data_IF_504486171482
#
_entry.id   IF_504486171482
#
_cell.length_a   1.000
_cell.length_b   1.000
_cell.length_c   1.000
_cell.angle_alpha   90.00
_cell.angle_beta   90.00
_cell.angle_gamma   90.00
#
_symmetry.space_group_name_H-M   'P 1'
#
loop_
_entity.id
_entity.type
_entity.pdbx_description
1 polymer ?
#
# COMPACT_ATOMS: atom_id res chain seq x y z
N UNK A 1 25.58 -2.09 -13.75
CA UNK A 1 24.96 -3.35 -15.05
C UNK A 1 23.61 -3.31 -15.21
N UNK A 2 22.63 -3.09 -14.08
CA UNK A 2 21.13 -2.82 -14.64
C UNK A 2 20.36 -1.41 -15.13
N UNK A 3 21.75 -0.42 -14.77
CA UNK A 3 21.08 0.90 -15.63
C UNK A 3 21.56 0.73 -17.17
N UNK A 4 22.40 0.13 -17.30
CA UNK A 4 22.77 -0.09 -19.16
C UNK A 4 21.50 -1.06 -19.80
N UNK A 5 21.00 -2.25 -18.98
CA UNK A 5 20.06 -2.64 -19.52
C UNK A 5 18.31 -2.24 -19.75
N UNK A 6 18.44 -0.79 -19.05
CA UNK A 6 16.94 -0.15 -18.83
C UNK A 6 17.41 1.29 -19.78
N UNK A 7 18.66 1.48 -20.30
CA UNK A 7 19.11 2.34 -21.30
C UNK A 7 18.94 1.43 -23.12
N UNK A 8 19.11 0.38 -22.89
CA UNK A 8 19.41 -0.71 -24.16
C UNK A 8 18.02 -1.32 -24.75
N UNK A 9 17.24 -1.28 -23.34
CA UNK A 9 15.49 -1.69 -23.74
C UNK A 9 14.80 -0.12 -24.16
N UNK A 10 15.50 1.10 -24.17
CA UNK A 10 14.67 2.38 -24.38
C UNK A 10 13.42 2.50 -23.42
N UNK A 11 12.89 1.88 -22.35
CA UNK A 11 11.84 1.98 -21.54
C UNK A 11 12.14 2.80 -20.53
N UNK A 12 11.48 4.01 -20.85
CA UNK A 12 11.14 5.41 -20.21
C UNK A 12 10.40 5.09 -19.27
N UNK A 13 10.53 4.18 -18.27
CA UNK A 13 9.22 3.73 -17.09
C UNK A 13 10.18 4.31 -15.55
N UNK A 14 10.76 4.79 -15.49
CA UNK A 14 11.13 5.54 -14.72
C UNK A 14 12.16 6.71 -14.57
N UNK A 15 11.49 7.68 -13.39
CA UNK A 15 11.98 9.23 -13.41
C UNK A 15 11.16 10.03 -14.57
N UNK A 16 10.61 9.80 -14.97
CA UNK A 16 9.89 10.47 -15.89
C UNK A 16 8.42 11.72 -15.03
N UNK A 17 9.15 12.93 -15.53
CA UNK A 17 8.19 13.86 -15.09
C UNK A 17 6.75 13.64 -15.13
N UNK A 18 5.73 13.96 -14.97
CA UNK A 18 4.41 14.56 -14.95
C UNK A 18 4.17 16.01 -14.97
N UNK A 19 3.68 16.54 -15.82
CA UNK A 19 3.35 17.92 -16.08
C UNK A 19 1.86 18.05 -15.26
N UNK A 20 0.97 17.19 -14.84
CA UNK A 20 -0.17 17.23 -14.54
C UNK A 20 -0.64 16.28 -12.97
N UNK A 21 -1.24 16.44 -12.32
CA UNK A 21 -1.57 15.37 -11.30
C UNK A 21 -2.07 13.71 -11.79
N UNK A 22 -1.00 12.78 -10.90
CA UNK A 22 -1.15 11.84 -11.42
C UNK A 22 -2.76 11.00 -10.72
N UNK A 23 -3.12 10.24 -12.15
CA UNK A 23 -4.84 9.47 -12.22
C UNK A 23 -4.47 8.87 -13.35
N UNK A 24 -6.00 8.21 -13.50
CA UNK A 24 -6.24 7.76 -14.95
C UNK A 24 -5.41 7.90 -16.14
N UNK A 25 -5.63 9.14 -16.01
CA UNK A 25 -4.57 9.31 -17.54
C UNK A 25 -4.40 10.98 -17.04
N UNK A 26 -2.44 11.15 -17.46
CA UNK A 26 -1.35 12.23 -17.16
C UNK A 26 -0.88 12.13 -18.38
N UNK A 27 -0.56 13.77 -17.86
CA UNK A 27 0.78 13.74 -19.06
C UNK A 27 1.92 14.22 -18.68
N UNK A 28 3.13 13.58 -19.22
CA UNK A 28 4.14 13.28 -19.00
C UNK A 28 4.94 13.84 -20.14
N UNK A 29 6.17 13.81 -19.59
CA UNK A 29 7.76 14.15 -20.46
C UNK A 29 7.72 13.15 -21.56
N UNK A 30 8.17 14.16 -23.09
CA UNK A 30 8.38 13.38 -23.94
C UNK A 30 6.98 12.84 -24.87
N UNK A 31 5.86 13.11 -24.24
CA UNK A 31 4.70 12.41 -24.63
C UNK A 31 3.36 13.97 -25.49
N UNK A 32 3.12 13.65 -26.71
CA UNK A 32 2.41 15.16 -26.87
C UNK A 32 1.22 15.11 -26.67
N UNK A 33 0.57 13.77 -26.23
CA UNK A 33 -1.19 13.46 -25.85
C UNK A 33 -1.24 12.88 -24.46
N UNK A 34 -2.37 13.06 -23.16
CA UNK A 34 -2.30 12.77 -22.41
C UNK A 34 -2.03 10.72 -22.25
N UNK A 35 -1.62 10.34 -21.75
CA UNK A 35 -1.77 8.95 -21.77
C UNK A 35 -2.22 8.24 -20.49
N UNK A 36 -2.87 7.16 -20.61
CA UNK A 36 -3.84 6.36 -20.03
C UNK A 36 -2.87 5.18 -18.68
N UNK A 37 -2.91 5.80 -17.56
CA UNK A 37 -1.76 5.17 -16.40
C UNK A 37 -2.38 4.54 -15.66
N UNK A 38 -1.55 3.23 -15.24
CA UNK A 38 -2.00 2.29 -14.73
C UNK A 38 -1.13 1.84 -13.27
N UNK A 39 -0.20 2.98 -13.45
CA UNK A 39 0.75 2.90 -12.04
C UNK A 39 0.51 3.25 -11.03
N UNK A 40 -0.51 4.30 -10.87
CA UNK A 40 -0.87 5.08 -9.71
C UNK A 40 -1.59 3.79 -8.39
N UNK A 41 -1.23 4.40 -7.05
CA UNK A 41 -1.92 3.67 -6.14
C UNK A 41 -2.99 4.73 -5.42
N UNK A 42 -3.32 6.01 -5.89
CA UNK A 42 -4.35 6.46 -5.79
C UNK A 42 -5.96 5.87 -6.41
N UNK A 43 -6.12 4.56 -5.45
CA UNK A 43 -6.92 3.80 -6.18
C UNK A 43 -8.68 4.09 -5.90
N UNK A 44 -8.46 5.50 -4.86
CA UNK A 44 -10.38 6.06 -5.41
C UNK A 44 -10.00 7.59 -6.15
N UNK A 45 -9.00 7.78 -6.30
CA UNK A 45 -8.97 8.90 -7.11
C UNK A 45 -8.95 10.36 -5.99
N UNK A 46 -8.70 10.11 -4.80
CA UNK A 46 -8.86 11.11 -3.35
C UNK A 46 -7.64 12.48 -4.32
N UNK A 47 -6.46 12.53 -4.66
CA UNK A 47 -5.55 13.38 -4.85
C UNK A 47 -5.91 14.10 -5.95
N UNK A 48 -7.18 13.95 -6.91
CA UNK A 48 -7.85 14.98 -7.88
C UNK A 48 -8.77 15.34 -7.57
N UNK A 49 -9.47 15.45 -6.06
CA UNK A 49 -11.25 15.28 -6.03
C UNK A 49 -10.59 16.90 -5.64
N UNK A 50 -11.90 17.74 -5.93
CA UNK A 50 -12.36 18.83 -5.23
C UNK A 50 -12.28 19.27 -4.13
N UNK A 51 -13.55 18.30 -2.99
CA UNK A 51 -13.59 18.28 -2.22
C UNK A 51 -12.17 18.21 -0.93
N UNK A 52 -11.12 16.92 -1.40
CA UNK A 52 -9.90 17.09 -0.81
C UNK A 52 -9.07 18.41 -0.82
N UNK A 53 -8.74 18.74 -2.29
CA UNK A 53 -8.50 20.00 -2.90
C UNK A 53 -8.60 20.81 -1.64
N UNK A 54 -9.86 21.55 -1.66
CA UNK A 54 -10.63 22.44 -1.27
C UNK A 54 -10.16 22.79 0.54
N UNK A 55 -10.57 21.43 0.84
CA UNK A 55 -10.40 21.21 2.79
C UNK A 55 -8.06 21.71 2.71
N UNK A 56 -7.45 20.76 1.81
CA UNK A 56 -5.99 21.61 2.02
C UNK A 56 -5.82 23.21 2.08
N UNK A 57 -6.75 23.89 0.95
CA UNK A 57 -6.63 25.14 0.73
C UNK A 57 -7.24 25.80 1.95
N UNK A 58 -8.10 25.65 2.60
CA UNK A 58 -8.76 25.84 3.88
C UNK A 58 -8.27 25.81 5.07
N UNK A 59 -6.87 24.74 5.22
CA UNK A 59 -6.48 24.36 6.27
C UNK A 59 -5.09 25.26 6.42
N UNK A 60 -4.66 25.39 4.53
CA UNK A 60 -3.53 26.13 4.73
C UNK A 60 -3.95 27.92 4.93
N UNK A 61 -4.74 28.34 4.81
CA UNK A 61 -4.97 29.30 5.05
C UNK A 61 -5.44 29.71 6.76
N UNK A 62 -5.45 28.77 7.13
CA UNK A 62 -6.05 28.72 8.72
C UNK A 62 -4.44 28.54 9.58
N UNK A 63 -3.81 27.45 9.34
CA UNK A 63 -2.59 27.04 10.15
C UNK A 63 -0.99 27.71 9.26
N UNK A 64 -1.41 27.69 8.15
CA UNK A 64 0.23 27.97 7.37
C UNK A 64 0.71 26.22 6.24
N UNK A 65 2.13 26.31 5.62
CA UNK A 65 2.54 25.54 5.24
C UNK A 65 3.07 24.26 6.02
N UNK A 66 3.30 24.76 7.33
CA UNK A 66 3.50 23.59 8.12
C UNK A 66 3.08 23.51 9.55
N UNK A 67 3.42 22.69 10.30
CA UNK A 67 3.40 22.69 12.05
C UNK A 67 4.83 23.37 12.68
N UNK A 68 6.01 23.18 11.68
CA UNK A 68 6.81 23.86 12.28
C UNK A 68 7.38 23.08 13.55
N UNK A 69 7.44 22.21 14.11
CA UNK A 69 7.95 21.45 15.18
C UNK A 69 7.47 19.99 15.37
N UNK A 70 7.96 18.95 15.85
CA UNK A 70 7.64 17.48 16.07
C UNK A 70 6.31 17.29 17.17
N UNK A 71 5.27 16.79 16.95
CA UNK A 71 4.17 16.32 17.63
C UNK A 71 4.34 16.69 19.19
N UNK A 72 5.55 15.61 19.69
CA UNK A 72 6.11 15.73 21.08
C UNK A 72 6.05 17.31 22.02
N UNK A 73 6.94 18.44 20.90
CA UNK A 73 6.95 19.49 21.16
C UNK A 73 6.51 20.67 20.91
N UNK A 74 4.95 20.23 20.27
CA UNK A 74 4.12 21.43 20.06
C UNK A 74 3.65 21.76 18.66
N UNK A 75 4.06 20.99 17.24
CA UNK A 75 3.84 20.62 16.41
C UNK A 75 2.56 19.77 16.40
N UNK A 76 1.56 19.39 17.03
CA UNK A 76 0.69 18.90 17.40
C UNK A 76 -0.78 20.09 17.32
N UNK A 77 -1.51 19.97 16.24
CA UNK A 77 -2.46 20.71 16.29
C UNK A 77 -3.58 19.82 16.50
N UNK A 78 -5.04 20.54 16.62
CA UNK A 78 -6.30 20.44 16.29
C UNK A 78 -6.98 19.07 15.91
N UNK A 79 -6.45 19.47 14.15
CA UNK A 79 -6.59 18.87 13.17
C UNK A 79 -6.25 17.33 13.37
N UNK A 80 -4.18 17.43 13.75
CA UNK A 80 -4.09 16.07 13.91
C UNK A 80 -4.66 14.72 15.18
N UNK A 81 -4.98 15.76 16.00
CA UNK A 81 -6.11 15.48 17.05
C UNK A 81 -7.14 14.37 16.76
N UNK A 82 -7.99 15.64 15.38
CA UNK A 82 -9.25 14.73 15.14
C UNK A 82 -8.80 13.64 14.29
N UNK A 83 -7.84 13.64 13.25
CA UNK A 83 -7.53 12.11 12.56
C UNK A 83 -6.80 11.23 12.76
N UNK A 84 -6.61 11.27 14.20
CA UNK A 84 -5.96 9.93 15.08
C UNK A 84 -6.97 9.51 15.76
N UNK A 85 -8.10 10.34 16.42
CA UNK A 85 -9.51 9.72 16.87
C UNK A 85 -10.16 9.44 15.75
N UNK A 86 -10.32 9.56 14.35
CA UNK A 86 -10.99 9.41 13.18
C UNK A 86 -10.49 8.27 12.68
N UNK A 87 -9.51 8.13 12.40
CA UNK A 87 -8.58 6.69 12.14
C UNK A 87 -8.72 5.83 13.41
N UNK A 88 -8.32 6.09 14.54
CA UNK A 88 -8.76 4.75 15.35
C UNK A 88 -10.26 3.99 15.09
N UNK A 89 -10.91 5.17 14.91
CA UNK A 89 -12.29 4.31 15.17
C UNK A 89 -12.67 3.88 14.03
N UNK A 90 -12.07 4.16 12.63
CA UNK A 90 -12.35 3.93 11.42
C UNK A 90 -11.31 2.17 11.17
N UNK A 91 -10.68 2.40 11.75
CA UNK A 91 -10.07 0.75 12.01
C UNK A 91 -10.67 -0.14 12.62
N UNK A 92 -11.13 0.53 13.98
CA UNK A 92 -11.21 -0.23 14.98
C UNK A 92 -10.70 -0.85 16.10
N UNK A 93 -9.71 0.37 16.36
CA UNK A 93 -8.60 0.08 17.44
C UNK A 93 -8.96 1.63 18.49
N UNK A 94 -8.27 1.42 19.69
CA UNK A 94 -8.26 2.51 20.88
C UNK A 94 -8.08 3.70 20.07
N UNK A 95 -6.78 3.78 19.73
CA UNK A 95 -6.12 5.02 19.83
C UNK A 95 -5.30 4.91 18.23
N UNK A 96 -4.83 6.10 17.96
CA UNK A 96 -4.21 6.25 16.53
C UNK A 96 -2.68 7.39 16.81
N UNK A 97 -1.45 7.11 15.89
CA UNK A 97 -0.45 7.65 15.99
C UNK A 97 -0.06 8.20 14.69
N UNK A 98 0.12 9.56 14.21
CA UNK A 98 0.46 9.80 12.77
C UNK A 98 2.02 9.54 12.57
N UNK A 99 2.15 9.92 11.35
CA UNK A 99 3.44 9.91 10.76
C UNK A 99 3.89 10.65 9.87
N UNK A 100 4.54 10.98 9.57
CA UNK A 100 4.72 11.93 7.99
C UNK A 100 4.89 11.29 6.70
N UNK A 101 5.07 9.82 6.68
CA UNK A 101 5.19 8.81 5.81
C UNK A 101 4.25 7.17 6.49
N UNK A 102 4.23 6.09 5.68
CA UNK A 102 3.72 4.72 6.40
C UNK A 102 5.11 4.52 5.93
N UNK A 103 6.43 4.54 5.57
CA UNK A 103 7.43 4.15 5.51
C UNK A 103 7.73 4.17 6.81
N UNK A 104 7.96 5.36 7.41
CA UNK A 104 7.93 5.89 9.00
C UNK A 104 7.39 5.59 10.05
N UNK A 105 6.03 5.21 9.75
CA UNK A 105 5.16 4.67 10.47
C UNK A 105 5.48 3.22 10.91
N UNK A 106 5.86 2.19 10.02
CA UNK A 106 6.03 1.02 9.96
C UNK A 106 7.73 0.92 10.63
N UNK A 107 8.50 1.39 10.33
CA UNK A 107 10.14 1.30 10.80
C UNK A 107 10.26 1.71 12.12
N UNK A 108 9.40 3.27 12.85
CA UNK A 108 9.52 3.77 13.77
C UNK A 108 8.54 2.68 15.28
N UNK A 109 7.48 2.27 14.71
CA UNK A 109 6.88 1.07 15.56
C UNK A 109 8.00 -0.08 16.14
N UNK A 110 8.36 -0.55 14.89
CA UNK A 110 9.41 -1.91 14.95
C UNK A 110 9.92 -1.52 15.70
N UNK A 111 10.93 -0.70 15.31
CA UNK A 111 12.58 -0.26 16.53
C UNK A 111 11.62 0.40 17.55
N UNK A 112 10.80 0.89 18.42
CA UNK A 112 10.11 1.27 19.38
C UNK A 112 9.71 0.18 20.80
N UNK A 113 9.15 -0.54 19.53
CA UNK A 113 9.08 -2.01 20.32
C UNK A 113 9.63 -3.45 20.12
N UNK A 114 10.74 -3.69 19.49
CA UNK A 114 11.25 -4.84 19.54
C UNK A 114 12.39 -4.75 19.24
N UNK A 115 13.44 -5.48 20.60
CA UNK A 115 14.87 -5.27 20.47
C UNK A 115 15.53 -6.82 20.47
N UNK A 116 16.81 -6.56 20.94
CA UNK A 116 17.79 -8.30 21.10
C UNK A 116 16.97 -9.23 21.65
N UNK A 117 16.17 -9.34 22.85
CA UNK A 117 15.58 -10.42 23.64
C UNK A 117 14.30 -10.70 22.12
N UNK A 118 13.98 -10.31 21.18
CA UNK A 118 12.26 -9.75 20.65
C UNK A 118 12.67 -10.62 19.37
N UNK A 119 11.44 -11.75 18.82
CA UNK A 119 11.84 -11.96 17.43
C UNK A 119 10.57 -11.66 16.56
N UNK A 120 10.87 -10.79 15.35
CA UNK A 120 9.92 -10.67 14.34
C UNK A 120 9.57 -12.24 13.67
N UNK A 121 8.23 -12.36 13.17
CA UNK A 121 8.10 -13.52 12.30
C UNK A 121 7.39 -13.19 10.89
N UNK A 122 8.08 -12.71 10.00
CA UNK A 122 8.09 -12.05 8.91
C UNK A 122 7.74 -12.73 7.62
N UNK A 123 6.49 -12.31 6.72
CA UNK A 123 6.34 -12.58 5.60
C UNK A 123 7.45 -12.45 4.54
N UNK A 124 7.89 -13.49 3.60
CA UNK A 124 9.00 -12.85 2.59
C UNK A 124 8.52 -11.60 1.67
N UNK A 125 7.02 -11.33 1.80
CA UNK A 125 7.00 -10.24 0.84
C UNK A 125 6.50 -8.84 1.27
N UNK A 126 6.70 -8.84 2.74
CA UNK A 126 6.21 -7.40 3.38
C UNK A 126 7.58 -6.47 2.82
N UNK A 127 6.48 -5.15 2.83
CA UNK A 127 7.14 -4.20 2.31
C UNK A 127 8.73 -3.98 3.25
N UNK A 128 9.59 -3.26 2.59
CA UNK A 128 10.78 -2.78 2.96
C UNK A 128 10.96 -1.82 4.43
N UNK A 129 9.90 -1.15 4.34
CA UNK A 129 9.64 -0.64 5.54
C UNK A 129 9.94 -0.94 7.03
N UNK A 130 9.10 -2.38 6.60
CA UNK A 130 9.26 -3.51 7.97
C UNK A 130 10.52 -3.52 8.36
N UNK A 131 11.04 -4.09 7.23
CA UNK A 131 12.63 -4.59 7.60
C UNK A 131 13.59 -3.59 8.00
N UNK A 132 12.93 -2.25 7.52
CA UNK A 132 13.88 -1.15 7.90
C UNK A 132 13.56 -1.01 9.62
N UNK A 133 12.84 -1.07 10.22
CA UNK A 133 12.62 -1.30 11.72
C UNK A 133 13.26 -2.52 12.19
N UNK A 134 13.67 -3.33 11.83
CA UNK A 134 13.89 -4.85 12.50
C UNK A 134 15.40 -4.71 12.42
N UNK A 135 15.80 -3.78 12.37
CA UNK A 135 17.51 -3.54 12.39
C UNK A 135 18.41 -4.18 14.02
N UNK A 136 17.93 -4.03 14.85
CA UNK A 136 18.26 -4.67 16.22
C UNK A 136 17.30 -6.10 16.63
N UNK A 137 16.52 -6.19 16.06
CA UNK A 137 15.44 -7.63 15.79
C UNK A 137 16.04 -8.76 15.70
N UNK A 138 15.60 -10.24 16.53
CA UNK A 138 15.57 -11.45 16.04
C UNK A 138 14.60 -11.69 14.68
N UNK A 139 14.88 -11.80 13.33
CA UNK A 139 14.28 -12.22 12.06
C UNK A 139 13.96 -13.68 11.85
N UNK A 140 12.75 -14.16 12.02
CA UNK A 140 12.63 -15.43 11.32
C UNK A 140 11.65 -15.30 10.27
N UNK A 141 12.07 -15.76 8.80
CA UNK A 141 10.93 -15.71 7.58
C UNK A 141 9.77 -16.52 7.70
N UNK A 142 9.03 -16.40 7.57
CA UNK A 142 7.85 -17.58 7.20
C UNK A 142 7.35 -17.74 6.13
N UNK A 143 6.89 -18.79 5.87
CA UNK A 143 6.36 -18.96 4.52
C UNK A 143 5.45 -18.14 4.01
N UNK A 144 4.99 -17.41 2.90
CA UNK A 144 4.10 -16.98 2.46
C UNK A 144 2.45 -17.33 2.35
N UNK A 145 1.71 -17.19 3.11
CA UNK A 145 0.40 -18.00 3.60
C UNK A 145 0.55 -19.39 3.68
N UNK A 146 1.54 -20.23 4.68
CA UNK A 146 2.32 -21.00 4.77
C UNK A 146 1.72 -21.28 6.18
N UNK A 147 0.72 -21.54 6.74
CA UNK A 147 0.12 -21.82 8.01
C UNK A 147 0.92 -22.76 8.70
N UNK A 148 1.22 -23.84 8.31
CA UNK A 148 1.60 -25.01 8.78
C UNK A 148 3.33 -24.49 9.24
N UNK A 149 3.94 -23.86 8.75
CA UNK A 149 5.63 -23.41 9.02
C UNK A 149 5.38 -22.40 9.35
N UNK A 150 4.55 -21.33 9.94
CA UNK A 150 3.94 -20.73 10.80
C UNK A 150 4.00 -20.73 12.11
N UNK A 151 2.97 -21.74 12.41
CA UNK A 151 2.82 -23.18 13.51
C UNK A 151 3.91 -23.52 13.97
N UNK A 152 4.56 -24.20 12.99
CA UNK A 152 6.34 -24.45 13.42
C UNK A 152 7.13 -23.80 14.11
N UNK A 153 7.21 -22.74 13.63
CA UNK A 153 7.98 -21.89 14.19
C UNK A 153 7.38 -21.33 15.44
N UNK A 154 6.26 -20.60 15.15
CA UNK A 154 5.45 -20.34 16.55
C UNK A 154 6.04 -21.25 17.65
N UNK A 155 6.14 -22.69 17.46
CA UNK A 155 6.07 -23.59 18.18
C UNK A 155 7.83 -23.52 18.74
N UNK A 156 8.69 -23.55 17.67
CA UNK A 156 10.10 -23.79 18.21
C UNK A 156 10.84 -22.31 18.56
N UNK A 157 9.76 -21.15 18.85
CA UNK A 157 10.40 -19.67 19.36
C UNK A 157 9.55 -19.47 20.86
N UNK A 158 8.53 -20.38 21.24
CA UNK A 158 7.71 -19.71 22.09
C UNK A 158 8.59 -20.04 23.67
N UNK A 159 9.34 -20.00 24.10
CA UNK A 159 10.11 -20.03 25.02
C UNK A 159 11.77 -19.32 25.17
N UNK A 160 12.06 -19.05 23.92
CA UNK A 160 13.08 -18.23 23.39
C UNK A 160 13.66 -16.78 23.11
N UNK A 161 11.70 -16.09 23.43
CA UNK A 161 12.32 -14.50 23.51
C UNK A 161 11.22 -14.22 23.74
N UNK A 162 11.31 -12.73 24.67
CA UNK A 162 10.34 -12.19 25.61
C UNK A 162 9.28 -11.88 24.60
N UNK A 163 9.44 -11.24 23.48
CA UNK A 163 8.17 -10.51 22.45
C UNK A 163 8.16 -11.83 21.17
N UNK A 164 6.74 -11.99 20.68
CA UNK A 164 6.91 -12.42 19.37
C UNK A 164 5.96 -11.42 18.74
N UNK A 165 6.32 -11.20 17.46
CA UNK A 165 5.47 -10.28 16.88
C UNK A 165 5.50 -11.19 15.36
N UNK A 166 4.10 -11.31 15.36
CA UNK A 166 3.77 -12.08 13.61
C UNK A 166 3.89 -10.67 12.67
N UNK A 167 4.17 -10.47 11.56
CA UNK A 167 4.40 -9.20 10.90
C UNK A 167 3.95 -9.25 9.02
N UNK A 168 2.47 -9.07 8.68
CA UNK A 168 2.06 -9.65 7.23
C UNK A 168 1.35 -8.42 6.80
N UNK A 169 1.81 -7.93 4.89
CA UNK A 169 1.06 -7.40 4.85
C UNK A 169 -0.86 -7.61 4.81
N UNK A 170 -1.65 -6.86 4.95
CA UNK A 170 -2.49 -7.29 4.55
C UNK A 170 -3.33 -7.44 3.21
N UNK A 171 -3.00 -6.82 2.11
CA UNK A 171 -3.06 -6.50 1.04
C UNK A 171 -1.53 -7.03 0.13
N UNK A 172 -0.85 -7.96 -0.52
CA UNK A 172 0.63 -7.81 -0.69
C UNK A 172 0.90 -6.89 -2.30
N UNK A 173 2.17 -6.18 -2.17
CA UNK A 173 1.82 -4.83 -2.91
C UNK A 173 1.92 -5.55 -4.81
N UNK A 174 2.77 -6.31 -4.69
CA UNK A 174 3.34 -7.02 -6.01
C UNK A 174 2.35 -8.11 -6.48
N UNK A 175 1.69 -8.65 -6.19
CA UNK A 175 0.65 -9.69 -6.40
C UNK A 175 -0.23 -9.90 -6.30
N UNK A 176 -0.72 -8.76 -5.37
CA UNK A 176 -2.27 -7.92 -5.46
C UNK A 176 -3.10 -9.05 -4.76
N UNK A 177 -2.64 -10.30 -4.00
CA UNK A 177 -3.09 -11.18 -3.13
C UNK A 177 -3.14 -10.55 -1.77
N UNK A 178 -3.83 -11.54 -0.67
CA UNK A 178 -4.05 -11.32 0.53
C UNK A 178 -3.83 -12.33 1.69
N UNK A 179 -3.63 -11.76 2.72
CA UNK A 179 -2.91 -12.53 3.63
C UNK A 179 -4.31 -13.32 4.55
N UNK A 180 -4.09 -15.36 4.83
CA UNK A 180 -4.84 -15.90 5.76
C UNK A 180 -4.99 -15.51 7.14
N UNK A 181 -5.80 -13.68 7.31
CA UNK A 181 -5.24 -13.18 8.35
C UNK A 181 -6.22 -13.68 9.62
N UNK A 182 -7.66 -14.65 9.33
CA UNK A 182 -8.41 -15.41 10.57
C UNK A 182 -7.64 -16.57 11.14
N UNK A 183 -6.73 -17.26 10.23
CA UNK A 183 -6.23 -18.30 10.73
C UNK A 183 -4.84 -18.07 11.15
N UNK A 184 -3.97 -17.14 10.60
CA UNK A 184 -3.11 -15.99 11.54
C UNK A 184 -3.06 -15.56 12.61
N UNK A 185 -4.57 -15.03 12.91
CA UNK A 185 -5.03 -14.42 14.19
C UNK A 185 -5.43 -15.61 14.98
N UNK A 186 -5.61 -17.30 14.56
CA UNK A 186 -5.88 -17.87 16.19
C UNK A 186 -4.34 -18.47 16.21
N UNK A 187 -3.73 -18.62 15.44
CA UNK A 187 -2.04 -18.79 15.28
C UNK A 187 -1.56 -18.22 16.67
N UNK A 188 -1.80 -17.18 16.29
CA UNK A 188 -0.97 -16.07 16.91
C UNK A 188 -1.57 -15.91 18.39
N UNK A 189 -2.80 -16.20 18.47
CA UNK A 189 -3.52 -16.42 20.32
C UNK A 189 -3.15 -17.45 20.75
N UNK A 190 -3.41 -18.65 19.74
CA UNK A 190 -2.60 -19.57 20.38
C UNK A 190 -1.46 -19.87 20.95
N UNK A 191 -1.02 -19.43 20.47
CA UNK A 191 0.53 -19.21 20.78
C UNK A 191 1.15 -17.84 21.60
N UNK A 192 0.84 -16.90 21.89
CA UNK A 192 1.09 -15.91 22.84
C UNK A 192 2.17 -15.13 22.22
N UNK A 193 1.33 -14.77 20.54
CA UNK A 193 1.96 -13.60 19.73
C UNK A 193 1.64 -12.79 19.61
N UNK A 194 2.35 -11.56 19.22
CA UNK A 194 1.34 -10.79 18.95
C UNK A 194 1.22 -10.76 16.92
N UNK A 195 0.55 -9.67 16.60
CA UNK A 195 -0.22 -9.47 15.01
C UNK A 195 0.19 -8.35 15.17
N UNK A 196 1.24 -7.75 13.98
CA UNK A 196 0.44 -6.31 13.24
C UNK A 196 0.09 -6.73 11.46
N UNK A 197 -0.69 -5.89 11.64
CA UNK A 197 -0.91 -5.53 10.00
C UNK A 197 -0.51 -4.69 9.28
N UNK A 198 0.17 -4.79 7.96
CA UNK A 198 0.55 -3.61 7.40
C UNK A 198 -0.46 -3.47 6.15
N UNK A 199 -1.74 -2.83 6.56
CA UNK A 199 -2.87 -2.36 5.59
C UNK A 199 -2.97 -1.41 4.69
N UNK A 200 -1.90 -0.97 4.14
CA UNK A 200 -1.54 0.18 2.84
C UNK A 200 -2.34 0.00 1.97
N UNK A 201 -2.35 -1.33 1.50
CA UNK A 201 -2.94 -1.48 0.38
C UNK A 201 -4.98 -1.77 0.46
N UNK A 202 -5.18 -2.22 1.61
CA UNK A 202 -6.04 -3.02 1.88
C UNK A 202 -7.05 -1.63 2.28
N UNK A 203 -6.80 -0.68 3.49
CA UNK A 203 -7.56 0.75 3.65
C UNK A 203 -8.26 1.72 2.81
N UNK A 204 -9.43 1.61 2.37
CA UNK A 204 -9.60 2.74 1.65
C UNK A 204 -10.54 1.34 0.39
N UNK A 205 -9.83 0.37 0.55
CA UNK A 205 -10.05 -0.82 -0.59
C UNK A 205 -11.17 -2.01 -0.50
N UNK A 206 -10.64 -2.54 0.99
CA UNK A 206 -10.93 -3.73 1.33
C UNK A 206 -12.12 -3.99 2.46
N UNK A 207 -13.22 -4.60 2.69
CA UNK A 207 -13.76 -4.51 3.50
C UNK A 207 -15.56 -4.03 2.83
N UNK A 208 -16.88 -4.07 3.39
CA UNK A 208 -18.13 -3.08 2.62
C UNK A 208 -17.65 -1.83 2.74
N UNK A 209 -17.47 -0.98 4.22
CA UNK A 209 -17.14 0.46 4.58
C UNK A 209 -15.84 0.80 4.10
N UNK A 210 -14.87 -0.42 3.63
CA UNK A 210 -13.64 0.14 3.36
C UNK A 210 -12.53 0.44 4.68
N UNK A 211 -12.54 -0.07 5.68
CA UNK A 211 -11.60 -0.45 6.77
C UNK A 211 -10.54 -1.25 6.40
N UNK A 212 -10.34 -2.00 5.39
CA UNK A 212 -9.52 -2.51 4.86
C UNK A 212 -9.48 -4.24 5.38
N UNK A 213 -8.28 -4.51 5.10
CA UNK A 213 -8.09 -6.38 5.58
C UNK A 213 -8.94 -6.88 6.41
N UNK A 214 -8.96 -6.18 7.78
CA UNK A 214 -9.17 -6.74 8.67
C UNK A 214 -10.96 -6.54 8.70
N UNK A 215 -11.78 -5.46 8.43
CA UNK A 215 -12.64 -5.84 8.26
C UNK A 215 -13.34 -6.93 7.05
N UNK A 216 -12.78 -6.92 6.19
CA UNK A 216 -12.87 -7.68 5.22
C UNK A 216 -12.95 -9.18 5.41
N UNK A 217 -11.79 -9.47 6.86
CA UNK A 217 -12.29 -11.09 7.22
C UNK A 217 -13.08 -11.13 8.66
N UNK A 218 -14.07 -10.18 8.94
CA UNK A 218 -14.89 -9.83 10.19
C UNK A 218 -14.04 -9.78 10.98
N UNK A 219 -12.71 -9.27 11.34
CA UNK A 219 -11.81 -9.50 12.50
C UNK A 219 -11.32 -8.08 13.14
N UNK A 220 -12.16 -7.10 12.97
CA UNK A 220 -11.95 -5.83 13.90
C UNK A 220 -11.88 -6.21 15.41
N UNK A 221 -11.11 -5.73 15.46
CA UNK A 221 -10.79 -5.40 17.27
C UNK A 221 -9.64 -6.86 17.82
N UNK A 222 -9.15 -7.66 16.52
CA UNK A 222 -8.50 -8.81 16.86
C UNK A 222 -7.15 -8.81 16.55
N UNK A 223 -6.46 -7.80 16.03
CA UNK A 223 -5.01 -7.07 15.58
C UNK A 223 -4.92 -6.59 16.46
N UNK A 224 -3.31 -6.96 17.08
CA UNK A 224 -2.94 -5.83 17.85
C UNK A 224 -2.25 -4.40 17.78
N UNK A 225 -2.15 -4.72 16.05
CA UNK A 225 -1.08 -3.26 15.52
C UNK A 225 -1.56 -3.19 13.98
N UNK A 226 -2.84 -1.99 13.40
CA UNK A 226 -3.06 -1.45 12.19
C UNK A 226 -1.61 -0.53 11.59
N UNK A 227 -1.03 -0.93 10.91
CA UNK A 227 -0.54 0.48 9.96
C UNK A 227 -1.13 0.49 8.56
N UNK A 228 -0.83 2.28 8.64
CA UNK A 228 -1.54 2.41 6.87
C UNK A 228 -0.71 3.48 6.61
N UNK A 229 -1.29 4.00 5.37
CA UNK A 229 -0.40 5.27 4.42
C UNK A 229 -1.26 6.05 4.18
N UNK A 230 -1.23 6.89 3.82
CA UNK A 230 -2.48 8.33 3.44
C UNK A 230 -1.55 8.52 1.81
N UNK A 231 -0.69 7.22 1.46
CA UNK A 231 -0.40 8.11 -0.13
C UNK A 231 -1.01 7.20 -1.14
N UNK A 232 -1.85 6.18 -0.74
CA UNK A 232 -2.97 5.56 -1.87
C UNK A 232 -4.23 6.23 -2.05
N UNK A 233 -5.22 5.18 -0.83
CA UNK A 233 -6.78 5.52 -1.06
C UNK A 233 -7.13 6.85 -0.78
N UNK A 234 -5.78 7.28 0.05
CA UNK A 234 -6.34 8.74 0.60
C UNK A 234 -6.08 9.48 -0.26
N UNK A 235 -5.15 9.53 -1.17
CA UNK A 235 -4.27 10.73 -2.24
C UNK A 235 -3.58 11.60 -1.31
N UNK A 236 -3.08 11.03 -0.43
CA UNK A 236 -1.93 12.60 -0.01
C UNK A 236 -0.60 11.74 0.34
N UNK A 237 -0.09 12.46 1.28
CA UNK A 237 1.21 11.57 1.86
C UNK A 237 1.36 11.61 3.30
N UNK A 238 2.10 10.53 4.34
CA UNK A 238 1.64 10.40 5.61
C UNK A 238 1.66 8.91 5.46
N UNK A 239 1.24 8.28 7.03
CA UNK A 239 0.84 7.45 7.15
C UNK A 239 0.07 7.09 9.00
N UNK A 240 0.21 6.40 9.47
CA UNK A 240 -0.23 6.19 10.81
C UNK A 240 -0.11 4.42 11.56
N UNK A 241 -0.56 4.36 12.97
CA UNK A 241 -0.39 3.38 13.56
C UNK A 241 -1.31 3.28 14.43
N UNK A 242 -2.31 2.43 14.57
CA UNK A 242 -3.45 2.04 15.41
C UNK A 242 -3.54 0.92 16.17
N UNK A 243 -3.67 1.27 17.63
CA UNK A 243 -3.52 -0.24 17.99
C UNK A 243 -4.31 0.55 19.69
N UNK A 244 -3.92 -0.48 20.64
CA UNK A 244 -4.36 0.12 22.01
C UNK A 244 -4.12 1.11 22.26
N UNK A 245 -5.02 1.56 23.24
CA UNK A 245 -4.51 3.41 24.17
C UNK A 245 -3.16 3.48 24.95
N UNK A 246 -2.69 2.27 25.39
CA UNK A 246 -1.57 2.19 26.06
C UNK A 246 -0.49 1.83 25.28
N UNK A 247 -0.43 1.20 24.54
CA UNK A 247 0.17 0.76 23.18
C UNK A 247 0.80 2.30 22.22
N UNK A 248 -0.35 3.06 21.82
CA UNK A 248 0.46 4.43 21.46
C UNK A 248 0.16 5.31 22.11
N UNK A 249 0.33 5.12 23.76
CA UNK A 249 1.03 6.36 24.38
C UNK A 249 2.51 5.94 24.62
N UNK A 250 2.97 5.03 24.75
CA UNK A 250 4.27 4.12 24.36
C UNK A 250 5.02 4.83 23.19
N UNK A 251 4.11 4.68 22.25
CA UNK A 251 4.91 5.07 21.17
C UNK A 251 4.94 6.28 20.71
N UNK A 252 3.90 7.38 21.17
CA UNK A 252 4.51 9.05 21.35
C UNK A 252 5.47 9.42 21.83
N UNK A 253 6.13 8.81 22.88
CA UNK A 253 7.67 8.96 23.63
C UNK A 253 8.71 8.47 22.43
N UNK A 254 8.27 6.69 22.22
CA UNK A 254 9.75 6.13 22.07
C UNK A 254 9.86 5.91 20.21
N UNK A 255 8.87 6.20 19.40
CA UNK A 255 9.18 6.03 18.19
C UNK A 255 9.91 7.17 17.78
N UNK A 256 10.78 7.03 17.10
CA UNK A 256 11.59 8.05 16.35
C UNK A 256 11.65 8.43 15.52
N UNK A 257 10.72 7.93 14.38
CA UNK A 257 10.52 8.85 13.22
C UNK A 257 9.26 9.07 13.30
N UNK A 258 8.48 9.71 14.71
CA UNK A 258 7.35 10.90 15.14
C UNK A 258 8.05 11.06 15.61
N UNK A 259 9.07 11.20 16.78
CA UNK A 259 9.54 11.99 18.16
C UNK A 259 10.55 12.86 17.39
N UNK A 260 11.35 12.54 16.15
CA UNK A 260 12.73 13.60 15.77
C UNK A 260 11.92 13.76 14.48
N UNK A 261 10.51 13.88 13.86
CA UNK A 261 10.15 13.95 12.84
C UNK A 261 9.18 15.44 12.98
N UNK A 262 9.36 16.80 12.03
CA UNK A 262 8.52 17.51 12.28
C UNK A 262 6.66 16.64 12.11
N UNK A 263 5.68 17.21 12.38
CA UNK A 263 4.30 16.72 12.18
C UNK A 263 4.14 16.65 10.74
N UNK A 264 3.11 15.88 10.21
CA UNK A 264 2.37 15.74 8.89
C UNK A 264 1.84 17.49 9.01
N UNK A 265 1.90 18.12 7.55
CA UNK A 265 1.48 19.29 7.44
C UNK A 265 0.03 19.87 7.40
N UNK A 266 -0.61 20.87 7.89
CA UNK A 266 -2.16 20.98 7.85
C UNK A 266 -3.02 20.49 6.65
N UNK A 267 -2.24 21.43 5.75
CA UNK A 267 -2.91 20.81 4.31
C UNK A 267 -3.27 19.65 3.99
N UNK A 268 -2.19 18.30 4.53
CA UNK A 268 -2.16 17.13 4.52
C UNK A 268 -3.16 16.74 4.90
N UNK A 269 -3.28 16.93 6.31
CA UNK A 269 -3.98 16.27 7.38
C UNK A 269 -5.15 16.69 7.21
N UNK A 270 -5.46 17.72 6.23
CA UNK A 270 -7.06 18.33 6.68
C UNK A 270 -7.54 17.81 4.82
N UNK A 271 -6.74 17.55 4.06
CA UNK A 271 -7.31 16.54 3.25
C UNK A 271 -7.50 15.37 3.30
N UNK A 272 -6.65 14.36 4.12
CA UNK A 272 -6.77 13.27 4.93
C UNK A 272 -7.94 13.23 5.16
N UNK A 273 -8.33 14.07 6.70
CA UNK A 273 -9.45 14.25 6.89
C UNK A 273 -10.60 14.15 6.23
N UNK A 274 -10.67 14.70 5.02
CA UNK A 274 -12.02 15.21 3.96
C UNK A 274 -11.72 13.47 3.13
N UNK A 275 -10.46 13.16 3.07
CA UNK A 275 -11.06 11.91 2.18
C UNK A 275 -11.36 10.89 2.70
N UNK A 276 -10.73 10.56 4.33
CA UNK A 276 -11.53 9.70 5.08
C UNK A 276 -13.37 9.57 5.21
N UNK A 277 -13.69 11.01 5.03
CA UNK A 277 -15.29 11.19 5.39
C UNK A 277 -15.79 10.92 3.51
N UNK A 278 -15.09 11.18 2.71
CA UNK A 278 -15.41 10.16 1.57
C UNK A 278 -15.35 9.05 1.20
N UNK A 279 -14.74 8.76 1.23
CA UNK A 279 -14.54 7.18 1.90
C UNK A 279 -15.79 6.72 2.73
N UNK A 280 -16.19 7.00 3.99
CA UNK A 280 -17.37 6.64 4.69
C UNK A 280 -18.41 7.05 4.43
N UNK A 281 -18.68 8.08 3.53
CA UNK A 281 -19.95 8.98 2.87
C UNK A 281 -20.19 8.44 1.74
N UNK A 282 -19.54 8.23 0.93
CA UNK A 282 -19.39 7.85 -1.01
C UNK A 282 -18.94 6.54 -1.02
N UNK A 283 -19.87 5.25 -0.56
CA UNK A 283 -19.67 4.20 -1.05
C UNK A 283 -19.42 3.51 -2.63
N UNK A 284 -20.08 4.34 -3.39
CA UNK A 284 -20.24 4.84 -4.64
C UNK A 284 -18.46 4.76 -5.27
N UNK A 285 -18.24 5.75 -4.89
CA UNK A 285 -16.22 5.18 -5.42
C UNK A 285 -15.84 4.01 -5.33
N UNK A 286 -16.23 3.57 -3.97
CA UNK A 286 -14.92 1.91 -3.68
C UNK A 286 -15.66 1.53 -4.43
N UNK A 287 -17.48 0.91 -4.85
CA UNK A 287 -18.17 0.49 -6.14
C UNK A 287 -17.41 0.71 -7.60
N UNK A 288 -17.28 1.67 -7.55
CA UNK A 288 -16.62 2.06 -9.35
C UNK A 288 -15.27 1.14 -8.98
N UNK A 289 -14.25 1.38 -7.74
CA UNK A 289 -13.14 1.09 -8.03
C UNK A 289 -13.40 -0.64 -8.13
N UNK A 290 -14.10 -1.49 -7.39
CA UNK A 290 -14.47 -2.66 -7.64
C UNK A 290 -15.29 -3.16 -9.31
N UNK A 291 -15.73 -2.38 -9.55
CA UNK A 291 -16.57 -2.51 -11.06
C UNK A 291 -15.56 -2.65 -11.83
N UNK A 292 -14.98 -1.59 -11.83
CA UNK A 292 -13.71 -1.42 -12.86
C UNK A 292 -12.17 -2.60 -12.40
N UNK A 293 -12.21 -3.35 -11.41
CA UNK A 293 -11.39 -4.12 -10.55
C UNK A 293 -11.80 -5.46 -11.59
N UNK A 294 -13.36 -5.60 -11.56
CA UNK A 294 -13.61 -7.18 -11.68
C UNK A 294 -14.37 -7.48 -13.31
N UNK A 295 -14.18 -6.32 -14.27
CA UNK A 295 -13.97 -6.23 -15.41
C UNK A 295 -13.08 -6.39 -15.89
N UNK A 296 -11.86 -5.87 -15.29
CA UNK A 296 -10.71 -6.34 -15.44
C UNK A 296 -10.08 -7.34 -15.86
N UNK A 297 -10.67 -7.66 -14.49
CA UNK A 297 -10.22 -9.57 -14.09
C UNK A 297 -10.82 -10.23 -14.94
N UNK A 298 -11.82 -10.20 -15.22
CA UNK A 298 -12.68 -10.74 -16.41
C UNK A 298 -12.40 -10.88 -17.53
N UNK A 299 -11.96 -9.96 -18.18
CA UNK A 299 -11.09 -9.95 -19.72
C UNK A 299 -9.61 -10.39 -19.65
N UNK A 300 -9.49 -10.07 -19.09
CA UNK A 300 -7.49 -10.35 -18.60
C UNK A 300 -8.01 -11.91 -18.75
N UNK A 301 -8.58 -12.69 -17.62
CA UNK A 301 -8.64 -14.37 -17.78
C UNK A 301 -9.24 -15.01 -18.80
N UNK A 302 -10.45 -14.34 -19.29
CA UNK A 302 -11.07 -14.95 -20.49
C UNK A 302 -9.91 -14.90 -21.67
N UNK A 303 -9.49 -13.95 -22.05
CA UNK A 303 -8.67 -13.96 -22.92
C UNK A 303 -7.03 -14.74 -22.72
N UNK A 304 -6.69 -15.39 -20.88
CA UNK A 304 -6.22 -16.42 -20.77
C UNK A 304 -4.72 -15.72 -20.68
N UNK A 305 -4.69 -14.31 -19.83
CA UNK A 305 -3.28 -13.99 -19.78
C UNK A 305 -3.54 -14.18 -18.10
N UNK A 306 -2.39 -14.55 -17.07
CA UNK A 306 -1.87 -14.81 -16.14
C UNK A 306 -1.62 -13.88 -15.39
N UNK A 307 -2.71 -13.75 -14.59
CA UNK A 307 -2.57 -12.92 -13.21
C UNK A 307 -2.48 -13.19 -12.01
N UNK A 308 -2.27 -14.41 -11.67
CA UNK A 308 -1.60 -15.10 -10.04
C UNK A 308 -2.40 -15.25 -9.35
N UNK A 309 -2.17 -14.84 -8.52
CA UNK A 309 -3.65 -15.06 -7.58
C UNK A 309 -4.27 -13.26 -6.68
N UNK A 310 -3.91 -12.67 -7.32
CA UNK A 310 -4.42 -11.46 -7.35
C UNK A 310 -6.36 -11.74 -6.94
N UNK A 311 -6.36 -10.49 -6.05
CA UNK A 311 -7.44 -10.64 -5.40
C UNK A 311 -8.47 -8.96 -5.08
N UNK A 312 -7.30 -7.93 -5.62
CA UNK A 312 -7.81 -7.18 -5.10
C UNK A 312 -7.22 -6.33 -6.81
N UNK A 313 -6.97 -4.85 -6.49
CA UNK A 313 -7.27 -3.81 -7.67
C UNK A 313 -5.75 -4.28 -7.97
N UNK A 314 -5.17 -4.54 -7.78
CA UNK A 314 -3.34 -5.08 -8.30
C UNK A 314 -3.30 -6.05 -9.13
N UNK A 315 -2.76 -5.96 -10.53
CA UNK A 315 -3.15 -7.21 -11.45
C UNK A 315 -1.83 -7.41 -11.56
N UNK A 316 -0.68 -8.46 -11.26
CA UNK A 316 0.52 -8.69 -12.03
C UNK A 316 0.60 -9.62 -13.05
N UNK A 317 0.25 -8.65 -14.20
CA UNK A 317 0.38 -9.77 -15.48
C UNK A 317 1.97 -10.31 -15.48
N UNK A 318 1.82 -11.56 -15.65
CA UNK A 318 3.02 -12.50 -15.43
C UNK A 318 3.89 -12.59 -16.70
N UNK A 319 4.99 -12.64 -16.76
CA UNK A 319 5.51 -12.65 -18.37
C UNK A 319 6.81 -13.08 -17.90
N UNK A 320 7.45 -13.64 -16.73
CA UNK A 320 8.32 -14.31 -16.38
C UNK A 320 9.72 -14.28 -16.83
N UNK A 321 9.90 -13.22 -17.44
CA UNK A 321 11.09 -13.10 -18.86
C UNK A 321 11.79 -11.56 -18.07
N UNK A 322 12.65 -10.86 -17.78
CA UNK A 322 12.86 -9.34 -17.27
C UNK A 322 13.12 -8.53 -18.63
N UNK A 323 13.59 -9.22 -19.70
CA UNK A 323 13.62 -8.46 -20.90
C UNK A 323 12.61 -8.58 -21.68
N UNK A 324 11.48 -9.29 -22.07
CA UNK A 324 10.12 -9.34 -22.41
C UNK A 324 9.55 -8.57 -21.99
N UNK A 325 9.26 -8.30 -20.25
CA UNK A 325 8.67 -7.31 -19.61
C UNK A 325 9.18 -6.00 -20.13
N UNK A 326 9.98 -5.71 -20.17
CA UNK A 326 10.46 -4.53 -20.76
C UNK A 326 10.05 -3.76 -21.79
N UNK A 327 10.03 -5.00 -22.89
CA UNK A 327 10.18 -4.56 -24.29
C UNK A 327 8.36 -4.53 -24.51
N UNK A 328 7.67 -5.25 -23.55
CA UNK A 328 5.75 -5.20 -23.34
C UNK A 328 5.88 -3.69 -23.04
N UNK A 329 6.52 -3.36 -22.04
CA UNK A 329 6.27 -2.09 -21.00
C UNK A 329 6.32 -0.74 -22.62
N UNK A 330 7.52 -1.05 -23.02
CA UNK A 330 7.86 0.07 -24.16
C UNK A 330 6.41 -0.13 -25.23
N UNK A 331 6.31 -1.36 -25.58
CA UNK A 331 5.16 -1.10 -26.49
C UNK A 331 3.90 -0.75 -26.01
N UNK A 332 3.57 -0.93 -25.55
CA UNK A 332 2.46 -0.51 -24.26
C UNK A 332 2.41 1.43 -24.39
N UNK A 333 3.79 1.78 -24.32
CA UNK A 333 3.91 3.39 -23.71
C UNK A 333 3.83 3.67 -24.80
N UNK A 334 4.32 2.55 -26.24
CA UNK A 334 4.06 3.45 -27.40
C UNK A 334 2.54 3.71 -28.30
N UNK A 335 1.61 2.74 -27.41
CA UNK A 335 -0.12 2.98 -27.63
C UNK A 335 -0.77 3.68 -26.63
N UNK A 336 0.35 4.26 -25.83
CA UNK A 336 -0.20 5.30 -24.95
C UNK A 336 -0.83 5.22 -23.64
N UNK A 337 -0.30 3.81 -23.07
CA UNK A 337 -0.60 3.32 -22.09
C UNK A 337 0.37 3.15 -20.76
N UNK A 338 0.74 3.51 -20.07
CA UNK A 338 1.66 3.34 -18.89
C UNK A 338 1.24 2.44 -17.91
N UNK A 339 2.46 1.35 -17.98
CA UNK A 339 2.40 0.45 -17.05
C UNK A 339 3.53 0.55 -16.42
N UNK A 340 3.93 -0.27 -15.27
CA UNK A 340 5.58 -0.69 -14.64
C UNK A 340 6.16 -1.93 -14.74
N UNK A 341 7.34 -2.16 -15.68
CA UNK A 341 7.78 -3.31 -15.25
C UNK A 341 8.38 -3.97 -13.79
N UNK A 342 8.10 -5.05 -13.54
CA UNK A 342 8.46 -5.44 -12.02
C UNK A 342 9.80 -6.82 -12.40
N UNK A 343 10.66 -6.65 -11.86
CA UNK A 343 11.64 -7.17 -12.44
C UNK A 343 12.88 -7.42 -11.12
N UNK A 344 13.72 -8.18 -11.36
CA UNK A 344 15.12 -8.34 -10.45
C UNK A 344 15.55 -7.18 -10.46
N UNK A 345 15.68 -6.79 -8.84
CA UNK A 345 15.78 -7.49 -7.69
C UNK A 345 14.61 -7.31 -6.88
N UNK A 346 13.12 -6.59 -7.45
CA UNK A 346 11.83 -6.54 -6.93
C UNK A 346 11.24 -7.99 -6.48
N UNK A 347 11.36 -8.71 -7.71
CA UNK A 347 10.98 -10.04 -7.88
C UNK A 347 12.13 -10.84 -8.34
N UNK A 348 11.85 -12.36 -8.40
CA UNK A 348 12.92 -13.37 -8.86
C UNK A 348 12.47 -12.82 -10.51
N UNK A 349 13.83 -13.84 -11.16
CA UNK A 349 13.50 -13.30 -12.77
C UNK A 349 12.58 -14.22 -13.36
N UNK A 350 12.08 -15.35 -12.77
CA UNK A 350 10.84 -15.64 -12.98
C UNK A 350 9.91 -15.46 -12.63
N UNK A 351 9.77 -14.36 -11.88
CA UNK A 351 8.68 -13.97 -11.67
C UNK A 351 8.14 -12.37 -12.27
N UNK A 352 9.05 -11.95 -13.19
CA UNK A 352 8.94 -10.74 -13.95
C UNK A 352 7.90 -10.47 -14.67
N UNK A 353 6.75 -9.42 -14.12
CA UNK A 353 5.32 -8.88 -14.68
C UNK A 353 5.39 -7.70 -15.26
N UNK A 354 4.39 -7.05 -15.50
CA UNK A 354 3.64 -5.95 -15.63
C UNK A 354 3.05 -6.12 -14.20
N UNK A 355 3.20 -4.75 -13.54
CA UNK A 355 1.94 -4.62 -12.46
C UNK A 355 1.39 -3.24 -13.00
N UNK A 356 -0.30 -3.50 -12.97
CA UNK A 356 -1.17 -2.67 -13.68
C UNK A 356 -2.24 -2.72 -11.83
N UNK A 357 -2.37 -0.94 -11.39
CA UNK A 357 -3.22 -0.63 -11.10
C UNK A 357 -4.18 -0.52 -11.37
N UNK A 358 -5.76 -0.15 -11.03
CA UNK A 358 -6.98 -0.02 -10.96
C UNK A 358 -6.99 1.71 -10.10
N UNK A 359 -7.94 2.24 -10.65
CA UNK A 359 -8.35 3.29 -9.96
C UNK A 359 -9.96 3.51 -10.10
N UNK A 360 -10.60 4.01 -9.39
CA UNK A 360 -11.91 4.47 -9.18
C UNK A 360 -12.21 5.17 -10.53
N UNK A 361 -11.44 6.03 -10.90
CA UNK A 361 -11.09 6.64 -12.10
C UNK A 361 -11.16 6.73 -13.54
N UNK A 362 -10.84 5.57 -13.36
CA UNK A 362 -10.32 4.81 -15.06
C UNK A 362 -12.03 4.33 -15.18
N UNK A 363 -12.00 4.54 -16.85
CA UNK A 363 -13.19 4.70 -17.39
C UNK A 363 -13.39 3.07 -18.04
N UNK A 364 -14.37 2.76 -18.56
CA UNK A 364 -14.09 0.98 -19.43
C UNK A 364 -13.49 1.63 -20.46
N UNK A 365 -12.90 2.69 -21.23
CA UNK A 365 -12.92 2.72 -22.75
C UNK A 365 -10.91 1.98 -21.89
N UNK A 366 -10.07 2.97 -20.99
CA UNK A 366 -8.99 2.86 -20.53
C UNK A 366 -8.83 1.44 -20.36
N UNK A 367 -9.56 0.71 -19.75
CA UNK A 367 -9.23 -0.67 -19.70
C UNK A 367 -9.52 -1.50 -20.53
N UNK A 368 -10.28 -1.36 -21.92
CA UNK A 368 -10.30 -1.69 -22.88
C UNK A 368 -9.40 -1.76 -23.56
N UNK A 369 -8.80 -0.56 -24.00
CA UNK A 369 -6.95 0.29 -24.27
C UNK A 369 -6.18 -0.67 -23.89
N UNK A 370 -6.08 -0.94 -22.70
CA UNK A 370 -5.65 -2.20 -21.86
C UNK A 370 -4.88 -3.44 -22.57
N UNK A 371 -6.41 -3.99 -22.66
CA UNK A 371 -6.78 -5.26 -22.79
C UNK A 371 -6.52 -5.37 -24.21
N UNK A 372 -6.90 -4.56 -25.74
CA UNK A 372 -6.58 -4.99 -26.68
C UNK A 372 -5.45 -4.51 -27.31
N UNK A 373 -4.35 -3.55 -26.39
CA UNK A 373 -3.05 -3.39 -26.50
C UNK A 373 -2.44 -4.68 -25.91
N UNK A 374 -2.56 -5.18 -24.56
CA UNK A 374 -2.38 -6.50 -24.66
C UNK A 374 -2.07 -7.50 -25.52
N UNK A 375 -3.15 -7.91 -26.57
CA UNK A 375 -3.70 -8.89 -27.07
C UNK A 375 -2.96 -8.47 -28.38
N UNK A 376 -2.73 -7.51 -28.80
CA UNK A 376 -1.87 -7.00 -30.33
C UNK A 376 -0.60 -7.56 -29.62
N UNK A 377 -0.11 -7.29 -28.78
CA UNK A 377 1.47 -7.43 -28.70
C UNK A 377 1.27 -8.85 -27.90
N UNK A 378 0.92 -9.57 -27.32
CA UNK A 378 0.69 -10.62 -27.19
C UNK A 378 0.93 -11.69 -28.32
N UNK A 379 0.44 -11.48 -29.47
CA UNK A 379 1.08 -11.90 -31.16
C UNK A 379 2.33 -11.49 -31.24
N UNK A 380 2.83 -10.80 -30.73
CA UNK A 380 4.06 -10.33 -31.26
C UNK A 380 5.56 -11.05 -30.72
N UNK A 381 4.91 -10.71 -29.19
CA UNK A 381 5.73 -11.06 -28.21
C UNK A 381 4.85 -11.79 -27.03
N UNK A 382 5.02 -13.14 -27.17
CA UNK A 382 4.22 -14.09 -26.31
C UNK A 382 3.92 -14.02 -24.76
N UNK A 383 2.95 -13.87 -24.21
CA UNK A 383 2.64 -13.10 -22.81
C UNK A 383 2.27 -14.03 -22.17
N UNK A 384 1.77 -15.52 -22.73
CA UNK A 384 1.21 -16.53 -22.42
C UNK A 384 1.68 -17.57 -22.28
#
# INVERSE_FOLDING_TARGET
MYINQLNDFGCKSYWIASHTGIGATMNIEGYNKPIISFIANDYLGMSQREETIQAGIEALKKYGTGACAAQVIGGYLDIHKQLEEEIADFVGQEDALLFSSGFGANAGVLRALLGKNDIALTDPFIHTSTLAGLHETNIKRIGHNDLEYLEMVLKDVKDKYQTKLVIIDGVYSQDGDISMLPEIIALCKTHDAMLMVDDAHGIGVMGNNGKGTVEHFNCLGQVDIITGTFSKSFGCVGGFVAASKKLIQYLRFYADSNVFSAAPTPQVTASVLKALELIKTKPEIRQKLWDNTNYLRKELTERGFDIGKSVSPIFPIMVRDNKKVYQIAKMLQEKGIFTIAIVYPAVRTKEARLRVSILSTHEKEHLDSLVNALEEINKIIPIK
#
